data_IF_368457062064
#
_entry.id   IF_368457062064
#
_cell.length_a   1.000
_cell.length_b   1.000
_cell.length_c   1.000
_cell.angle_alpha   90.00
_cell.angle_beta   90.00
_cell.angle_gamma   90.00
#
_symmetry.space_group_name_H-M   'P 1'
#
loop_
_entity.id
_entity.type
_entity.pdbx_description
1 polymer ?
#
# COMPACT_ATOMS: atom_id res chain seq x y z
N UNK A 1 -6.22 1.31 12.48
CA UNK A 1 -4.63 1.89 12.09
C UNK A 1 -4.61 3.42 11.95
N UNK A 2 -3.64 3.77 12.88
CA UNK A 2 -3.76 4.75 13.74
C UNK A 2 -2.79 5.84 12.21
N UNK A 3 -2.97 6.70 11.49
CA UNK A 3 -2.47 7.26 10.62
C UNK A 3 -1.73 8.62 11.16
N UNK A 4 -1.58 8.28 12.25
CA UNK A 4 -1.25 10.09 13.34
C UNK A 4 0.13 9.56 13.44
N UNK A 5 0.82 8.80 13.07
CA UNK A 5 2.53 8.79 12.67
C UNK A 5 2.96 9.22 11.48
N UNK A 6 4.01 9.53 11.57
CA UNK A 6 4.74 9.80 10.31
C UNK A 6 5.43 8.17 9.76
N UNK A 7 4.67 7.29 9.12
CA UNK A 7 5.29 6.47 8.10
C UNK A 7 6.36 6.43 6.99
N UNK A 8 7.50 6.13 7.39
CA UNK A 8 8.31 6.16 5.32
C UNK A 8 7.14 5.39 4.34
N UNK A 9 6.47 4.46 4.74
CA UNK A 9 6.47 3.43 3.85
C UNK A 9 4.61 3.15 4.28
N UNK A 10 3.44 3.51 3.48
CA UNK A 10 2.27 2.61 4.39
C UNK A 10 1.69 2.02 2.85
N UNK A 11 2.58 0.02 3.13
CA UNK A 11 1.23 -0.19 1.95
C UNK A 11 0.36 -1.06 2.67
N UNK A 12 -0.22 -1.12 1.78
CA UNK A 12 -1.86 -2.17 1.95
C UNK A 12 -2.08 -3.27 1.48
N UNK A 13 -2.09 -4.65 1.66
CA UNK A 13 -2.65 -5.98 1.11
C UNK A 13 -4.01 -5.79 0.73
N UNK A 14 -4.04 -6.35 -0.09
CA UNK A 14 -5.31 -6.65 -1.38
C UNK A 14 -5.23 -6.09 -2.58
N UNK A 15 -6.71 -6.58 -3.36
CA UNK A 15 -6.48 -6.22 -4.68
C UNK A 15 -6.84 -4.77 -4.69
N UNK A 16 -7.09 -4.28 -6.40
CA UNK A 16 -7.46 -2.54 -6.35
C UNK A 16 -8.50 -2.71 -5.71
N UNK A 17 -9.86 -3.24 -6.18
CA UNK A 17 -10.70 -2.68 -5.29
C UNK A 17 -10.83 -2.39 -3.62
N UNK A 18 -10.34 -3.51 -2.80
CA UNK A 18 -10.07 -3.52 -1.85
C UNK A 18 -9.40 -2.36 -1.53
N UNK A 19 -8.30 -1.69 -1.94
CA UNK A 19 -7.63 -0.67 -1.78
C UNK A 19 -8.44 0.67 -1.98
N UNK A 20 -9.23 0.12 -3.23
CA UNK A 20 -10.35 1.65 -3.23
C UNK A 20 -11.56 1.84 -2.26
N UNK A 21 -11.98 0.73 -2.00
CA UNK A 21 -13.23 0.47 -0.68
C UNK A 21 -12.59 1.06 0.85
N UNK A 22 -10.76 0.94 0.76
CA UNK A 22 -10.20 1.41 1.85
C UNK A 22 -10.26 2.83 1.95
N UNK A 23 -9.21 3.46 0.94
CA UNK A 23 -9.80 4.51 0.61
C UNK A 23 -10.64 5.86 0.85
N UNK A 24 -12.39 4.96 -0.13
CA UNK A 24 -13.38 5.43 0.49
C UNK A 24 -13.74 5.55 1.75
N UNK A 25 -13.48 4.16 2.69
CA UNK A 25 -13.37 4.47 4.11
C UNK A 25 -12.50 5.84 4.78
N UNK A 26 -11.63 5.64 4.83
CA UNK A 26 -10.37 6.54 5.36
C UNK A 26 -11.02 8.08 4.83
N UNK A 27 -11.22 8.67 3.44
CA UNK A 27 -12.51 9.58 3.23
C UNK A 27 -13.42 10.20 4.28
N UNK A 28 -14.32 8.52 4.30
CA UNK A 28 -15.18 8.77 5.23
C UNK A 28 -15.00 9.09 6.75
N UNK A 29 -13.85 8.28 7.08
CA UNK A 29 -13.49 8.71 8.59
C UNK A 29 -12.90 10.41 8.81
N UNK A 30 -12.92 10.89 7.25
CA UNK A 30 -12.54 12.55 7.89
C UNK A 30 -10.64 12.60 7.69
N UNK A 31 -10.41 11.49 7.27
CA UNK A 31 -8.84 11.64 6.61
C UNK A 31 -8.54 12.94 5.45
N UNK A 32 -7.23 13.23 5.36
CA UNK A 32 -6.99 14.06 4.20
C UNK A 32 -6.76 13.27 3.21
N UNK A 33 -7.26 13.79 1.89
CA UNK A 33 -6.89 13.06 0.54
C UNK A 33 -5.51 12.80 0.41
N UNK A 34 -4.37 13.67 1.15
CA UNK A 34 -2.78 13.69 1.07
C UNK A 34 -2.21 12.09 1.87
N UNK A 35 -2.88 12.17 3.11
CA UNK A 35 -2.75 11.13 3.66
C UNK A 35 -3.12 9.74 3.46
N UNK A 36 -4.08 10.01 2.49
CA UNK A 36 -4.61 8.65 1.33
C UNK A 36 -4.26 8.00 0.20
N UNK A 37 -3.71 9.09 -0.37
CA UNK A 37 -3.17 8.90 -1.15
C UNK A 37 -0.84 8.76 -1.48
N UNK A 38 -0.88 8.68 0.35
CA UNK A 38 0.06 7.80 0.50
C UNK A 38 0.26 6.39 0.90
N UNK A 39 -0.63 6.12 0.68
CA UNK A 39 -0.96 4.88 1.36
C UNK A 39 -0.53 3.61 -0.18
N UNK A 40 0.08 2.93 -0.30
CA UNK A 40 0.34 2.41 -1.47
C UNK A 40 -0.32 1.18 -1.49
N UNK A 41 -1.33 0.74 -2.48
CA UNK A 41 -2.21 -0.41 -2.38
C UNK A 41 -2.74 -0.58 -3.95
N UNK A 42 -2.35 -2.10 -4.57
CA UNK A 42 -1.94 -2.67 -3.69
C UNK A 42 -0.37 -3.13 -3.61
N UNK A 43 -0.21 -3.42 -2.23
CA UNK A 43 1.55 -3.35 -1.74
C UNK A 43 1.88 -4.80 -2.43
N UNK A 44 2.98 -4.78 -3.21
CA UNK A 44 3.65 -5.63 -4.18
C UNK A 44 3.60 -5.01 -5.78
N UNK A 45 4.93 -5.58 -6.38
CA UNK A 45 4.97 -5.64 -7.60
C UNK A 45 4.29 -6.79 -8.42
N UNK A 46 3.51 -7.03 -9.43
CA UNK A 46 2.67 -7.99 -10.07
C UNK A 46 3.64 -8.53 -10.42
N UNK A 47 4.18 -10.20 -9.82
CA UNK A 47 4.62 -11.17 -10.21
C UNK A 47 4.13 -12.34 -10.74
N UNK A 48 2.96 -12.34 -10.65
CA UNK A 48 1.63 -13.54 -10.97
C UNK A 48 1.72 -14.78 -10.47
N UNK A 49 2.22 -14.87 -9.27
CA UNK A 49 2.12 -15.75 -8.37
C UNK A 49 1.07 -15.13 -7.09
N UNK A 50 0.70 -16.66 -6.85
CA UNK A 50 -0.42 -15.94 -5.41
C UNK A 50 0.31 -16.58 -4.18
N UNK A 51 1.47 -17.62 -4.34
CA UNK A 51 2.24 -17.78 -3.20
C UNK A 51 2.87 -17.04 -1.84
N UNK A 52 2.48 -17.26 -0.32
CA UNK A 52 3.17 -16.12 0.32
C UNK A 52 4.39 -16.02 -0.05
N UNK A 53 5.54 -16.67 -0.53
CA UNK A 53 6.99 -16.13 -0.91
C UNK A 53 7.01 -15.32 -1.64
N UNK A 54 6.25 -15.56 -2.49
CA UNK A 54 6.25 -14.79 -4.04
C UNK A 54 5.55 -13.32 -3.54
N UNK A 55 4.14 -12.90 -2.76
CA UNK A 55 3.59 -12.04 -1.97
C UNK A 55 4.71 -11.27 -1.01
N UNK A 56 5.71 -12.03 -0.68
CA UNK A 56 6.89 -11.39 -0.18
C UNK A 56 7.55 -11.07 -0.35
N UNK A 57 8.16 -11.77 -1.96
CA UNK A 57 9.28 -10.97 -2.35
C UNK A 57 8.74 -10.09 -2.87
N UNK A 58 7.38 -9.95 -3.55
CA UNK A 58 6.65 -8.74 -4.43
C UNK A 58 6.71 -7.39 -3.69
N UNK A 59 6.56 -7.79 -2.32
CA UNK A 59 6.30 -6.22 -1.63
C UNK A 59 8.15 -5.70 -1.37
N UNK A 60 8.69 -6.82 -1.03
CA UNK A 60 10.27 -6.26 -1.03
C UNK A 60 10.94 -5.98 -2.10
N UNK A 61 10.45 -6.46 -3.28
CA UNK A 61 10.92 -5.86 -4.52
C UNK A 61 10.33 -4.65 -4.72
N UNK A 62 8.88 -4.01 -4.87
CA UNK A 62 8.19 -2.72 -4.61
C UNK A 62 9.13 -1.55 -3.47
N UNK A 63 9.05 -2.29 -2.02
CA UNK A 63 10.23 -1.44 -1.14
C UNK A 63 11.31 -1.13 -1.51
N UNK A 64 12.14 -1.76 -1.84
CA UNK A 64 13.47 -1.35 -2.69
C UNK A 64 13.47 -0.59 -4.38
N UNK A 65 12.71 -0.53 -4.15
CA UNK A 65 12.06 0.34 -6.20
C UNK A 65 11.68 1.68 -5.34
N UNK A 66 10.89 1.82 -4.27
CA UNK A 66 10.44 3.16 -3.98
C UNK A 66 11.97 3.67 -3.10
N UNK A 67 12.35 2.77 -2.68
CA UNK A 67 13.45 3.58 -1.38
C UNK A 67 14.81 3.85 -2.40
N UNK A 68 14.86 3.32 -4.15
CA UNK A 68 15.80 3.59 -4.99
C UNK A 68 15.31 4.30 -6.05
N UNK A 69 14.53 5.17 -6.28
CA UNK A 69 13.81 5.75 -6.99
C UNK A 69 14.24 7.44 -6.88
N UNK A 70 15.13 7.09 -7.46
CA UNK A 70 16.28 8.69 -7.58
C UNK A 70 15.05 9.80 -8.44
#
# INVERSE_FOLDING_TARGET
MRLIKNFFYIGALGSKKTHENRCQRLKDAGFNSEKINSIHGPIGIKLGGKSAPEIALSIIAQLVSETYKK
#
